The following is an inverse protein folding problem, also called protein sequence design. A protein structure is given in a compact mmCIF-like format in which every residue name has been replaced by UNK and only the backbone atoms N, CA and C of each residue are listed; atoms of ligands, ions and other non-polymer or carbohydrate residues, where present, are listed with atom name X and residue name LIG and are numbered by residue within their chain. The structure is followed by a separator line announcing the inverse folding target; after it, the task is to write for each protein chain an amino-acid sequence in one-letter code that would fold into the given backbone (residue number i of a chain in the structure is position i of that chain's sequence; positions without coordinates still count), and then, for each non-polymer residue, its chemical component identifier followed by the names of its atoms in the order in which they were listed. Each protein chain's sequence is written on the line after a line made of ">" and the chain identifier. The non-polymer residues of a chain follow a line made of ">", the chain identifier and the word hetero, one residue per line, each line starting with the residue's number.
data_IF_882782309606
#
_entry.id   IF_882782309606
#
_cell.length_a   1.000
_cell.length_b   1.000
_cell.length_c   1.000
_cell.angle_alpha   90.00
_cell.angle_beta   90.00
_cell.angle_gamma   90.00
#
_symmetry.space_group_name_H-M   'P 1'
#
loop_
_entity.id
_entity.type
_entity.pdbx_description
1 polymer ?
#
# COMPACT_ATOMS: atom_id res chain seq x y z
N UNK A 1 15.73 -5.31 19.62
CA UNK A 1 14.59 -5.07 19.08
C UNK A 1 14.04 -4.20 19.80
N UNK A 2 12.77 -3.12 19.46
CA UNK A 2 12.26 -2.59 20.21
C UNK A 2 11.28 -2.75 21.58
N UNK A 3 11.33 -1.95 22.48
CA UNK A 3 10.09 -2.93 22.88
C UNK A 3 8.56 -2.27 22.76
N UNK A 4 7.46 -2.89 23.21
CA UNK A 4 5.77 -2.46 22.66
C UNK A 4 5.73 -1.18 23.14
N UNK A 5 6.44 -0.49 24.14
CA UNK A 5 6.47 0.65 24.34
C UNK A 5 7.11 1.94 23.55
N UNK A 6 8.63 1.33 23.32
CA UNK A 6 8.76 2.17 22.36
C UNK A 6 8.44 2.37 20.64
N UNK A 7 7.92 1.26 20.63
CA UNK A 7 7.09 1.02 19.37
C UNK A 7 5.61 2.00 19.03
N UNK A 8 5.03 1.89 20.16
CA UNK A 8 4.04 2.68 20.22
C UNK A 8 4.51 4.14 20.48
N UNK A 9 5.25 4.41 21.35
CA UNK A 9 6.10 6.06 21.81
C UNK A 9 6.87 6.40 20.30
N UNK A 10 7.05 5.91 19.45
CA UNK A 10 7.57 6.01 18.26
C UNK A 10 6.49 6.26 17.37
N UNK A 11 5.27 5.23 16.91
CA UNK A 11 4.43 5.50 16.08
C UNK A 11 3.44 6.83 16.39
N UNK A 12 3.42 7.11 17.64
CA UNK A 12 2.61 8.06 17.97
C UNK A 12 3.28 9.56 17.59
N UNK A 13 4.30 9.40 17.72
CA UNK A 13 5.29 10.54 17.74
C UNK A 13 5.99 11.14 15.88
N UNK A 14 5.89 9.98 15.56
CA UNK A 14 6.12 10.04 13.89
C UNK A 14 5.09 9.69 13.02
N UNK A 15 4.21 9.23 13.33
CA UNK A 15 2.64 9.22 12.49
C UNK A 15 2.93 7.73 11.69
N UNK A 16 4.09 7.19 11.98
CA UNK A 16 4.73 5.48 11.35
C UNK A 16 5.71 4.90 11.56
N UNK A 17 5.77 3.65 11.82
CA UNK A 17 6.90 2.83 12.01
C UNK A 17 7.27 1.72 11.22
N UNK A 18 7.77 1.20 11.09
CA UNK A 18 8.76 0.19 9.98
C UNK A 18 9.35 -0.95 10.71
N UNK A 19 8.81 -2.28 10.86
CA UNK A 19 8.81 -3.44 11.24
C UNK A 19 9.01 -4.37 10.73
N UNK A 20 10.35 -5.57 11.21
CA UNK A 20 10.00 -6.74 10.85
C UNK A 20 8.89 -7.69 11.14
N UNK A 21 7.91 -8.13 10.01
CA UNK A 21 6.55 -8.75 10.84
C UNK A 21 6.54 -9.48 9.39
N UNK A 22 7.33 -9.45 7.97
CA UNK A 22 6.94 -10.46 7.65
C UNK A 22 7.55 -11.94 7.27
N UNK A 23 7.25 -13.06 7.18
CA UNK A 23 8.03 -14.13 7.30
C UNK A 23 8.42 -14.43 5.98
N UNK A 24 10.12 -14.36 5.33
CA UNK A 24 9.96 -14.50 3.85
C UNK A 24 9.82 -15.53 2.87
N UNK A 25 9.71 -16.96 3.76
CA UNK A 25 9.25 -18.13 3.19
C UNK A 25 7.80 -17.59 2.85
N UNK A 26 6.45 -16.86 3.22
CA UNK A 26 5.39 -16.16 2.54
C UNK A 26 5.75 -15.89 1.46
N UNK A 27 6.55 -14.84 1.47
CA UNK A 27 6.88 -13.65 0.04
C UNK A 27 7.45 -15.10 -0.77
N UNK A 28 7.89 -16.14 -1.12
CA UNK A 28 8.37 -17.29 -2.12
C UNK A 28 7.30 -17.71 -2.44
N UNK A 29 6.28 -18.49 -1.52
CA UNK A 29 5.29 -18.98 -1.69
C UNK A 29 4.15 -18.05 -2.47
N UNK A 30 4.25 -16.66 -2.45
CA UNK A 30 3.31 -15.93 -2.92
C UNK A 30 4.25 -15.19 -4.37
N UNK A 31 4.92 -15.48 -4.55
CA UNK A 31 6.13 -15.17 -5.73
C UNK A 31 5.90 -16.46 -6.73
N UNK A 32 5.53 -17.50 -6.15
CA UNK A 32 5.69 -18.67 -7.14
C UNK A 32 4.29 -18.79 -7.24
N UNK A 33 3.14 -18.74 -6.58
CA UNK A 33 1.46 -18.46 -7.05
C UNK A 33 1.52 -17.65 -7.97
N UNK A 34 2.28 -15.98 -7.75
CA UNK A 34 2.34 -15.21 -8.69
C UNK A 34 2.52 -15.98 -10.06
N UNK A 35 3.19 -16.07 -10.32
CA UNK A 35 4.40 -16.96 -11.61
C UNK A 35 3.23 -17.65 -12.10
N UNK A 36 2.99 -18.94 -11.40
CA UNK A 36 1.66 -19.72 -11.75
C UNK A 36 0.28 -18.97 -12.62
N UNK A 37 -0.01 -18.21 -11.91
CA UNK A 37 -1.20 -17.36 -12.65
C UNK A 37 -0.95 -16.23 -13.56
N UNK A 38 0.34 -16.23 -13.93
CA UNK A 38 0.99 -15.23 -15.16
C UNK A 38 0.97 -16.64 -16.36
N UNK A 39 1.77 -17.32 -15.81
CA UNK A 39 1.96 -18.47 -16.55
C UNK A 39 0.30 -19.18 -17.57
N UNK A 40 0.04 -19.64 -16.57
CA UNK A 40 -1.46 -20.00 -16.80
C UNK A 40 -2.55 -18.81 -17.50
N UNK A 41 -2.04 -17.62 -17.60
CA UNK A 41 -2.69 -16.34 -18.13
C UNK A 41 -2.28 -16.64 -19.85
N UNK A 42 -1.04 -16.94 -19.79
CA UNK A 42 -0.07 -17.39 -21.27
C UNK A 42 -1.13 -18.33 -22.13
N UNK A 43 -1.16 -19.35 -21.58
CA UNK A 43 -1.66 -20.50 -21.51
C UNK A 43 -3.07 -20.89 -21.79
N UNK A 44 -4.22 -20.23 -21.16
CA UNK A 44 -5.35 -19.88 -21.41
C UNK A 44 -5.65 -19.26 -22.55
N UNK A 45 -4.47 -17.84 -22.74
CA UNK A 45 -5.36 -16.82 -23.98
C UNK A 45 -4.27 -17.16 -25.54
N UNK A 46 -3.88 -18.07 -25.22
CA UNK A 46 -2.96 -18.95 -26.31
C UNK A 46 -1.23 -17.56 -26.98
N UNK A 47 -1.36 -17.46 -25.77
CA UNK A 47 -0.49 -16.12 -26.00
C UNK A 47 1.20 -16.49 -26.28
N UNK A 48 2.15 -15.98 -26.64
CA UNK A 48 3.12 -16.70 -27.36
C UNK A 48 4.00 -16.25 -26.05
N UNK A 49 4.71 -17.07 -25.20
CA UNK A 49 5.62 -16.83 -24.17
C UNK A 49 7.16 -16.27 -24.30
N UNK A 50 7.07 -15.19 -24.27
CA UNK A 50 8.57 -14.66 -24.37
C UNK A 50 9.14 -14.02 -23.37
N UNK A 51 8.81 -14.91 -22.05
CA UNK A 51 10.36 -14.81 -20.61
C UNK A 51 10.09 -16.41 -20.67
N UNK A 52 11.35 -16.48 -19.72
CA UNK A 52 11.61 -18.11 -19.21
C UNK A 52 10.67 -18.33 -17.87
N UNK A 53 9.70 -18.79 -18.13
CA UNK A 53 8.48 -19.81 -17.13
C UNK A 53 9.29 -20.05 -16.32
N UNK A 54 10.37 -21.13 -16.62
CA UNK A 54 10.87 -21.58 -15.44
C UNK A 54 11.86 -20.32 -14.13
N UNK A 55 11.78 -19.01 -14.89
CA UNK A 55 12.63 -18.34 -13.51
C UNK A 55 11.16 -17.29 -13.37
N UNK A 56 10.95 -17.75 -11.58
CA UNK A 56 10.50 -16.71 -10.89
C UNK A 56 10.70 -15.25 -11.56
N UNK A 57 12.02 -14.74 -11.43
CA UNK A 57 12.05 -13.46 -11.28
C UNK A 57 11.68 -12.82 -12.95
N UNK A 58 12.10 -13.76 -14.03
CA UNK A 58 10.94 -13.80 -15.27
C UNK A 58 10.09 -13.46 -15.39
N UNK A 59 9.36 -14.58 -15.07
CA UNK A 59 7.70 -14.76 -15.27
C UNK A 59 7.62 -13.61 -14.38
N UNK A 60 7.33 -12.78 -13.03
CA UNK A 60 6.40 -11.73 -12.77
C UNK A 60 7.08 -10.42 -12.94
N UNK A 61 8.70 -10.64 -13.74
CA UNK A 61 8.48 -8.96 -14.38
C UNK A 61 8.66 -9.02 -15.76
N UNK A 62 9.33 -9.48 -16.44
CA UNK A 62 9.00 -9.73 -18.14
C UNK A 62 7.95 -10.18 -18.60
N UNK A 63 7.17 -11.53 -18.23
CA UNK A 63 5.85 -11.97 -18.06
C UNK A 63 4.56 -10.90 -17.95
N UNK A 64 4.48 -10.09 -16.83
CA UNK A 64 3.61 -9.91 -16.64
C UNK A 64 3.80 -8.00 -17.13
N UNK A 65 5.07 -7.69 -17.69
CA UNK A 65 5.10 -6.42 -18.50
C UNK A 65 4.62 -6.93 -19.79
N UNK A 66 4.96 -8.13 -20.50
CA UNK A 66 4.37 -8.64 -22.01
C UNK A 66 2.91 -8.63 -21.20
N UNK A 67 2.14 -9.35 -20.65
CA UNK A 67 0.73 -9.48 -20.64
C UNK A 67 0.41 -8.52 -20.45
N UNK A 68 0.39 -6.78 -19.86
CA UNK A 68 -0.18 -6.00 -19.85
C UNK A 68 -0.18 -5.21 -21.03
N UNK A 69 1.31 -5.49 -21.80
CA UNK A 69 1.17 -4.85 -22.93
C UNK A 69 0.23 -5.54 -24.43
N UNK A 70 -0.01 -6.83 -23.99
CA UNK A 70 -1.05 -7.51 -24.96
C UNK A 70 -2.53 -7.20 -24.75
N UNK A 71 -2.96 -7.44 -23.35
CA UNK A 71 -4.22 -6.94 -22.85
C UNK A 71 -4.07 -6.57 -20.78
N UNK A 72 -4.51 -5.48 -20.90
CA UNK A 72 -4.13 -4.59 -19.55
C UNK A 72 -5.35 -5.69 -18.72
N UNK A 73 -6.31 -5.91 -19.02
CA UNK A 73 -7.49 -7.03 -18.59
C UNK A 73 -6.87 -8.28 -18.18
N UNK A 74 -5.41 -8.60 -18.72
CA UNK A 74 -5.27 -10.25 -17.74
C UNK A 74 -4.10 -9.72 -16.58
N UNK A 75 -3.36 -8.55 -16.94
CA UNK A 75 -3.09 -7.90 -15.51
C UNK A 75 -3.83 -7.81 -14.66
N UNK A 76 -5.02 -7.07 -14.71
CA UNK A 76 -6.11 -7.07 -13.70
C UNK A 76 -6.79 -7.60 -13.27
N UNK A 77 -7.01 -9.01 -13.98
CA UNK A 77 -7.45 -10.27 -13.54
C UNK A 77 -6.56 -11.04 -12.26
N UNK A 78 -5.79 -10.93 -12.36
CA UNK A 78 -4.10 -11.10 -12.03
C UNK A 78 -4.28 -10.51 -10.47
N UNK A 79 -4.11 -9.47 -10.75
CA UNK A 79 -4.30 -8.19 -9.10
C UNK A 79 -5.54 -8.33 -8.59
N UNK A 80 -6.40 -9.08 -9.36
CA UNK A 80 -7.95 -9.21 -8.16
C UNK A 80 -8.18 -10.31 -7.72
N UNK A 81 -7.38 -11.29 -8.32
CA UNK A 81 -7.36 -13.03 -8.02
C UNK A 81 -6.06 -13.20 -6.69
N UNK A 82 -4.80 -12.80 -6.92
CA UNK A 82 -3.86 -12.79 -5.95
C UNK A 82 -4.11 -12.59 -4.07
N UNK A 83 -5.12 -10.98 -3.89
CA UNK A 83 -5.01 -11.12 -3.09
C UNK A 83 -6.12 -11.70 -2.25
N UNK A 84 -6.99 -12.68 -2.78
CA UNK A 84 -7.98 -13.63 -2.19
C UNK A 84 -7.36 -14.59 -2.36
N UNK A 85 -6.26 -15.15 -2.41
CA UNK A 85 -5.83 -16.24 -2.25
C UNK A 85 -5.38 -16.68 -1.14
N UNK A 86 -5.32 -18.13 -0.33
CA UNK A 86 -5.34 -18.43 0.93
C UNK A 86 -3.96 -18.13 1.43
N UNK A 87 -2.79 -18.07 0.79
CA UNK A 87 -1.44 -17.40 1.19
C UNK A 87 -1.21 -16.08 1.37
N UNK A 88 -1.93 -15.29 0.64
CA UNK A 88 -2.07 -13.78 1.05
C UNK A 88 -2.97 -13.60 2.01
N UNK A 89 -4.64 -14.23 2.31
CA UNK A 89 -5.10 -14.04 3.75
C UNK A 89 -4.14 -14.73 4.18
N UNK A 90 -3.31 -15.52 4.55
CA UNK A 90 -2.80 -16.14 5.65
C UNK A 90 -1.22 -14.78 5.93
N UNK A 91 -0.84 -14.14 4.82
CA UNK A 91 -0.09 -13.52 5.64
C UNK A 91 -1.15 -12.03 6.21
N UNK A 92 -1.75 -10.88 5.33
CA UNK A 92 -2.56 -10.11 6.20
C UNK A 92 -2.68 -10.61 7.68
N UNK A 93 -3.41 -11.64 7.74
CA UNK A 93 -3.86 -12.33 9.41
C UNK A 93 -3.01 -12.75 10.09
N UNK A 94 -1.29 -12.83 9.86
CA UNK A 94 -0.39 -13.35 10.29
C UNK A 94 -0.79 -12.77 11.69
N UNK A 95 -0.47 -13.75 12.73
CA UNK A 95 0.10 -13.69 14.14
C UNK A 95 0.91 -12.33 14.86
N UNK A 96 2.31 -12.09 13.86
CA UNK A 96 2.97 -11.22 14.09
C UNK A 96 2.47 -9.97 13.54
N UNK A 97 1.67 -9.51 12.48
CA UNK A 97 1.18 -8.56 11.97
C UNK A 97 0.18 -7.89 12.77
N UNK A 98 -1.06 -9.10 13.45
CA UNK A 98 -2.21 -8.69 13.95
C UNK A 98 -1.80 -8.21 15.50
N UNK A 99 -1.28 -8.70 15.90
CA UNK A 99 -0.42 -8.39 17.28
C UNK A 99 0.31 -7.11 17.33
N UNK A 100 0.90 -6.74 16.19
CA UNK A 100 1.32 -5.18 16.79
C UNK A 100 0.07 -4.36 16.19
N UNK A 101 -0.26 -4.51 15.11
CA UNK A 101 -1.58 -3.65 14.70
C UNK A 101 -2.43 -3.55 15.94
N UNK A 102 -3.19 -4.58 16.48
CA UNK A 102 -3.91 -4.11 17.91
C UNK A 102 -3.15 -3.52 18.85
N UNK A 103 -2.00 -4.02 19.18
CA UNK A 103 -0.76 -2.72 19.92
C UNK A 103 -0.91 -1.28 19.66
N UNK A 104 -0.66 -0.95 18.27
CA UNK A 104 -1.06 0.19 17.79
C UNK A 104 -2.70 0.98 17.59
N UNK A 105 -3.32 0.34 17.24
CA UNK A 105 -4.75 0.62 17.51
C UNK A 105 -5.39 0.80 19.00
N UNK A 106 -4.29 0.33 20.09
CA UNK A 106 -4.48 0.18 21.46
C UNK A 106 -6.18 -0.74 21.71
N UNK A 107 -6.57 -1.34 20.44
CA UNK A 107 -7.22 -2.42 20.94
C UNK A 107 -7.56 -3.54 22.15
N UNK A 108 -8.36 -3.50 23.33
CA UNK A 108 -8.37 -4.63 24.28
C UNK A 108 -8.14 -5.90 23.17
N UNK A 109 -7.86 -7.07 23.62
CA UNK A 109 -7.41 -8.71 23.79
C UNK A 109 -8.46 -9.19 23.16
N UNK A 110 -9.50 -9.07 23.58
CA UNK A 110 -10.96 -9.31 22.91
C UNK A 110 -11.36 -8.78 21.17
N UNK A 111 -10.86 -7.75 21.38
CA UNK A 111 -11.24 -6.92 20.21
C UNK A 111 -10.47 -7.38 18.61
N UNK A 112 -11.53 -6.94 17.46
CA UNK A 112 -11.10 -7.94 16.37
C UNK A 112 -11.28 -6.26 15.74
N UNK A 113 -10.45 -6.27 14.06
CA UNK A 113 -10.45 -5.37 13.43
C UNK A 113 -10.80 -5.95 11.77
N UNK A 114 -11.48 -5.39 11.30
CA UNK A 114 -12.41 -5.51 9.83
C UNK A 114 -10.67 -5.22 8.91
N UNK A 115 -10.36 -5.61 7.76
CA UNK A 115 -9.35 -5.27 6.72
C UNK A 115 -9.85 -5.11 5.26
N UNK A 116 -9.96 -4.02 4.36
CA UNK A 116 -10.36 -4.14 3.66
C UNK A 116 -8.86 -3.38 2.85
N UNK A 117 -9.28 -2.98 1.42
CA UNK A 117 -8.49 -2.69 0.40
C UNK A 117 -7.17 -3.53 0.41
N UNK A 118 -7.81 -4.90 0.88
CA UNK A 118 -6.03 -5.22 0.56
C UNK A 118 -5.76 -6.09 -1.06
N UNK A 119 -4.71 -5.49 -1.02
CA UNK A 119 -4.35 -5.74 -2.52
C UNK A 119 -2.64 -5.84 -2.43
N UNK A 120 -2.30 -6.51 -3.72
CA UNK A 120 -0.46 -6.73 -4.13
C UNK A 120 -0.84 -5.77 -5.17
N UNK A 121 -0.03 -4.31 -5.16
CA UNK A 121 0.00 -3.61 -6.12
C UNK A 121 0.72 -4.09 -7.06
N UNK A 122 0.77 -4.24 -8.16
CA UNK A 122 1.15 -4.44 -9.54
C UNK A 122 1.72 -3.13 -10.37
N UNK A 123 2.66 -2.53 -10.37
CA UNK A 123 2.85 -1.67 -10.71
C UNK A 123 3.70 -1.54 -11.73
N UNK A 124 3.74 -0.44 -13.28
CA UNK A 124 4.34 -1.21 -14.23
C UNK A 124 5.25 -0.75 -14.78
N UNK A 125 6.85 -0.28 -15.11
CA UNK A 125 7.31 0.84 -15.91
C UNK A 125 6.76 1.52 -16.81
N UNK A 126 6.92 2.83 -16.43
CA UNK A 126 6.53 4.10 -17.33
C UNK A 126 4.97 4.11 -17.23
N UNK A 127 3.99 3.40 -16.44
CA UNK A 127 3.30 3.29 -16.13
C UNK A 127 2.54 4.19 -15.13
N UNK A 128 2.62 5.54 -15.05
CA UNK A 128 1.73 6.39 -14.07
C UNK A 128 0.33 6.43 -13.24
N UNK A 129 -0.11 5.84 -14.17
CA UNK A 129 -1.56 5.24 -13.78
C UNK A 129 -1.87 5.01 -12.46
N UNK A 130 -1.04 4.59 -11.59
CA UNK A 130 -1.27 4.04 -10.40
C UNK A 130 -0.16 5.17 -9.49
N UNK A 131 0.41 5.94 -9.38
CA UNK A 131 1.09 7.08 -8.76
C UNK A 131 0.44 7.49 -8.14
N UNK A 132 -0.05 7.22 -6.72
CA UNK A 132 -0.55 8.18 -6.14
C UNK A 132 0.37 9.20 -5.66
N UNK A 133 -0.53 10.91 -6.39
CA UNK A 133 0.34 11.76 -5.37
C UNK A 133 0.25 11.76 -4.19
N UNK A 134 0.28 13.23 -3.65
CA UNK A 134 0.34 13.64 -1.76
C UNK A 134 -1.26 13.35 -1.85
N UNK A 135 -1.41 12.20 -0.86
CA UNK A 135 -2.56 12.08 0.04
C UNK A 135 -2.92 11.93 1.54
N UNK A 136 -3.99 11.96 2.23
CA UNK A 136 -4.27 11.31 3.23
C UNK A 136 -5.54 9.89 3.08
N UNK A 137 -5.00 8.62 3.70
CA UNK A 137 -6.03 7.72 3.42
C UNK A 137 -7.79 8.05 4.20
N UNK A 138 -7.49 9.00 5.20
CA UNK A 138 -9.04 9.10 5.50
C UNK A 138 -9.83 9.40 5.04
N UNK A 139 -9.70 10.41 4.10
CA UNK A 139 -10.94 10.82 2.70
C UNK A 139 -11.04 9.79 2.00
N UNK A 140 -10.62 8.57 1.60
CA UNK A 140 -10.70 7.56 0.95
C UNK A 140 -11.28 6.35 1.23
N UNK A 141 -11.58 5.94 2.62
CA UNK A 141 -11.62 4.49 3.48
C UNK A 141 -12.83 5.27 4.28
N UNK A 142 -13.16 4.20 4.94
CA UNK A 142 -14.32 4.52 6.23
C UNK A 142 -13.94 5.53 6.92
N UNK A 143 -15.13 6.90 6.27
CA UNK A 143 -14.67 7.94 7.19
C UNK A 143 -15.22 8.14 8.77
N UNK A 144 -14.18 8.65 9.37
CA UNK A 144 -14.11 8.81 10.72
C UNK A 144 -13.62 7.33 11.84
N UNK A 145 -13.68 6.34 11.16
CA UNK A 145 -13.27 5.03 11.16
C UNK A 145 -11.70 4.95 12.17
N UNK A 146 -11.35 4.68 12.91
CA UNK A 146 -10.06 4.65 13.61
C UNK A 146 -8.94 3.23 13.09
N UNK A 147 -8.35 3.23 12.05
CA UNK A 147 -7.69 2.55 11.33
C UNK A 147 -6.00 2.87 11.07
N UNK A 148 -5.02 1.71 11.11
CA UNK A 148 -3.98 1.34 10.10
C UNK A 148 -3.87 1.25 8.68
N UNK A 149 -2.67 2.30 8.04
CA UNK A 149 -2.63 1.76 6.66
C UNK A 149 -1.40 0.60 7.00
N UNK A 150 -0.95 -0.57 6.30
CA UNK A 150 -0.28 -1.21 5.99
C UNK A 150 0.42 -0.74 4.44
N UNK A 151 1.94 -0.66 4.38
CA UNK A 151 2.36 -1.08 3.04
C UNK A 151 3.92 -1.65 3.22
N UNK A 152 3.80 -2.73 2.68
CA UNK A 152 5.05 -3.52 2.07
C UNK A 152 5.83 -4.02 0.87
N UNK A 153 6.73 -3.53 0.53
CA UNK A 153 7.80 -4.30 -0.67
C UNK A 153 7.42 -5.87 -0.42
N UNK A 154 7.23 -6.44 -1.58
CA UNK A 154 7.12 -7.84 -1.83
C UNK A 154 8.33 -8.38 -2.02
N UNK A 155 8.86 -7.98 -3.23
CA UNK A 155 9.87 -9.45 -3.81
C UNK A 155 11.28 -8.41 -4.13
N UNK A 156 11.17 -7.42 -3.93
CA UNK A 156 12.58 -6.14 -3.98
C UNK A 156 12.67 -5.28 -3.09
N UNK A 157 14.13 -4.89 -2.08
CA UNK A 157 13.63 -3.64 -1.21
C UNK A 157 13.63 -2.39 -1.74
N UNK A 158 12.37 -1.81 -1.15
CA UNK A 158 12.20 -0.72 -1.74
C UNK A 158 12.59 0.51 -0.99
N UNK A 159 13.40 1.34 -2.42
CA UNK A 159 14.05 2.82 -1.93
C UNK A 159 13.55 3.48 -2.78
N UNK A 160 14.79 4.29 -2.56
CA UNK A 160 14.13 6.14 -3.25
C UNK A 160 13.92 5.55 -4.99
N UNK A 161 14.72 4.88 -5.54
CA UNK A 161 14.81 4.14 -6.74
C UNK A 161 14.11 3.78 -7.27
N UNK A 162 13.53 3.14 -6.33
CA UNK A 162 12.55 1.88 -7.22
C UNK A 162 10.93 2.05 -6.25
N UNK A 163 10.83 3.32 -6.04
CA UNK A 163 9.24 3.15 -5.11
C UNK A 163 9.09 3.07 -3.85
N UNK A 164 9.89 3.40 -3.09
CA UNK A 164 9.66 3.43 -1.76
C UNK A 164 8.80 4.78 -1.50
N UNK A 165 7.90 4.65 -0.38
CA UNK A 165 7.00 5.66 -0.28
C UNK A 165 7.97 6.88 0.60
N UNK A 166 7.11 7.81 -0.16
CA UNK A 166 7.46 9.05 0.57
C UNK A 166 6.28 9.78 1.67
N UNK A 167 6.72 10.26 3.02
CA UNK A 167 5.88 10.69 3.65
C UNK A 167 6.23 12.09 3.79
N UNK A 168 5.55 12.74 4.75
CA UNK A 168 5.57 14.47 5.86
C UNK A 168 5.69 13.71 6.61
N UNK A 169 6.91 13.36 7.50
CA UNK A 169 6.73 13.33 9.12
C UNK A 169 6.24 14.16 9.84
N UNK A 170 5.42 13.07 11.03
CA UNK A 170 4.97 14.26 11.56
C UNK A 170 2.94 14.92 11.53
N UNK A 171 3.18 14.90 9.72
CA UNK A 171 1.81 15.98 9.32
C UNK A 171 0.56 14.84 9.62
N UNK A 172 0.46 13.98 10.59
CA UNK A 172 -0.58 13.12 11.18
C UNK A 172 -1.34 14.35 12.20
N UNK A 173 -0.17 14.99 13.30
CA UNK A 173 -0.59 15.94 13.58
C UNK A 173 -1.22 17.45 13.80
N UNK A 174 -0.66 17.62 12.61
CA UNK A 174 -0.48 18.88 11.68
C UNK A 174 -2.23 19.22 10.79
N UNK A 175 -2.47 20.47 10.83
CA UNK A 175 -4.31 20.38 10.20
C UNK A 175 -3.19 21.45 9.21
N UNK A 176 -2.90 20.56 7.85
CA UNK A 176 -1.92 21.02 6.64
C UNK A 176 -3.23 22.18 6.21
N UNK A 177 -2.68 23.17 5.79
CA UNK A 177 -3.36 24.27 4.50
C UNK A 177 -3.00 23.73 3.23
N UNK A 178 -3.90 23.18 2.30
CA UNK A 178 -3.68 23.16 1.19
C UNK A 178 -3.72 25.07 0.03
N UNK A 179 -2.61 24.76 -0.43
CA UNK A 179 -2.80 26.26 -1.53
C UNK A 179 -4.58 26.06 -2.21
N UNK A 180 -5.17 24.66 -2.12
CA UNK A 180 -6.29 24.31 -2.69
C UNK A 180 -7.49 25.07 -2.33
N UNK A 181 -8.70 25.54 -3.35
CA UNK A 181 -10.12 25.87 -2.91
C UNK A 181 -10.72 25.04 -3.04
N UNK A 182 -11.74 24.71 -2.02
CA UNK A 182 -12.24 23.87 -1.87
C UNK A 182 -13.13 22.92 -2.88
N UNK A 183 -13.21 23.88 -4.29
CA UNK A 183 -13.56 23.16 -5.46
C UNK A 183 -12.98 22.50 -5.80
N UNK A 184 -11.85 22.43 -5.68
CA UNK A 184 -10.30 22.10 -6.65
C UNK A 184 -10.19 20.94 -5.42
N UNK A 185 -10.23 20.89 -3.91
CA UNK A 185 -10.29 19.38 -3.29
C UNK A 185 -11.62 18.59 -3.49
N UNK A 186 -12.51 19.05 -3.44
CA UNK A 186 -14.04 18.17 -3.73
C UNK A 186 -13.71 17.75 -5.12
N UNK A 187 -12.95 17.91 -6.26
CA UNK A 187 -12.48 17.97 -7.80
C UNK A 187 -11.12 16.64 -7.70
N UNK A 188 -10.36 16.97 -6.51
CA UNK A 188 -9.40 16.09 -6.13
C UNK A 188 -9.89 14.47 -6.28
N UNK A 189 -10.78 14.28 -5.69
CA UNK A 189 -11.60 12.70 -5.83
C UNK A 189 -11.82 12.40 -7.29
N UNK A 190 -12.10 12.84 -8.63
CA UNK A 190 -12.21 13.05 -9.57
C UNK A 190 -11.48 12.83 -10.83
N UNK A 191 -10.17 13.78 -9.86
CA UNK A 191 -9.06 14.55 -11.07
C UNK A 191 -7.96 12.94 -11.16
N UNK A 192 -7.36 13.32 -12.45
CA UNK A 192 -6.11 12.62 -12.63
C UNK A 192 -5.05 12.56 -11.46
N UNK A 193 -4.54 11.48 -10.93
CA UNK A 193 -3.98 11.44 -9.29
C UNK A 193 -2.52 12.35 -10.12
N UNK A 194 -1.71 12.23 -11.18
CA UNK A 194 -0.86 13.22 -11.01
C UNK A 194 -0.79 14.47 -10.64
N UNK A 195 -2.47 15.20 -10.70
CA UNK A 195 -1.89 16.94 -10.32
C UNK A 195 -2.08 17.01 -8.79
N UNK A 196 -1.76 15.73 -8.11
CA UNK A 196 -1.30 15.72 -6.61
C UNK A 196 -0.13 16.38 -5.97
N UNK A 197 0.63 15.86 -7.14
CA UNK A 197 2.42 16.57 -6.82
C UNK A 197 2.26 18.29 -6.77
N UNK A 198 1.14 18.66 -7.58
CA UNK A 198 1.22 20.36 -7.22
C UNK A 198 0.89 20.83 -5.82
N UNK A 199 -0.02 20.11 -5.01
CA UNK A 199 0.06 20.79 -3.71
C UNK A 199 1.19 20.62 -2.77
N UNK A 200 1.68 22.09 -2.47
CA UNK A 200 2.45 22.38 -1.73
C UNK A 200 1.80 22.55 0.06
N UNK A 201 2.72 21.59 0.60
CA UNK A 201 2.16 21.78 2.40
C UNK A 201 3.33 22.41 2.89
N UNK A 202 2.67 23.69 3.47
CA UNK A 202 2.56 24.61 4.54
C UNK A 202 2.08 24.27 5.78
N UNK A 203 2.90 24.56 6.92
CA UNK A 203 2.01 24.34 8.29
C UNK A 203 1.72 25.67 8.32
N UNK A 204 0.66 26.06 9.52
CA UNK A 204 0.31 27.34 10.00
C UNK A 204 1.50 28.51 10.45
N UNK A 205 2.47 28.13 10.15
CA UNK A 205 3.62 29.29 10.16
C UNK A 205 4.11 29.37 8.48
N UNK A 206 3.31 28.94 7.67
CA UNK A 206 4.13 29.18 6.50
C UNK A 206 5.27 28.76 6.29
N UNK A 207 5.71 27.59 7.09
CA UNK A 207 6.75 26.67 6.68
C UNK A 207 6.79 26.07 5.97
N UNK A 208 8.02 25.55 4.94
CA UNK A 208 7.46 24.16 4.28
C UNK A 208 8.14 22.90 4.95
N UNK A 209 7.53 21.85 4.90
CA UNK A 209 7.40 20.48 5.53
C UNK A 209 8.46 19.87 4.37
N UNK A 210 8.88 18.98 5.04
CA UNK A 210 10.21 18.17 4.40
C UNK A 210 9.82 16.64 4.42
N UNK A 211 9.82 16.26 3.39
CA UNK A 211 9.30 14.88 2.79
C UNK A 211 10.88 14.10 2.73
N UNK A 212 10.08 12.63 3.10
CA UNK A 212 11.38 11.84 3.54
C UNK A 212 10.99 10.57 2.73
N UNK A 213 12.06 9.91 2.09
CA UNK A 213 11.42 8.68 1.04
C UNK A 213 11.82 7.27 2.69
N UNK A 214 11.16 6.50 2.62
CA UNK A 214 11.15 5.65 3.64
C UNK A 214 11.69 4.58 3.24
N UNK A 215 12.66 3.96 2.89
CA UNK A 215 13.05 2.84 2.74
C UNK A 215 12.64 1.73 3.46
N UNK A 216 12.01 0.08 3.11
CA UNK A 216 11.45 -0.68 3.50
C UNK A 216 12.70 -2.02 2.87
N UNK A 217 13.08 -3.19 3.82
CA UNK A 217 13.37 -4.08 2.82
C UNK A 217 12.44 -5.24 3.07
N UNK A 218 12.35 -6.12 2.34
CA UNK A 218 11.71 -7.48 2.05
C UNK A 218 11.57 -8.37 3.60
N UNK A 219 10.57 -8.56 4.16
CA UNK A 219 9.81 -9.23 5.37
C UNK A 219 9.51 -7.58 6.49
N UNK A 220 9.94 -6.38 6.00
CA UNK A 220 9.36 -5.39 6.92
C UNK A 220 8.18 -4.97 6.20
N UNK A 221 7.52 -4.34 6.92
CA UNK A 221 6.25 -3.36 6.90
C UNK A 221 6.18 -1.94 7.29
N UNK A 222 6.21 -1.38 6.69
CA UNK A 222 5.87 0.25 7.48
C UNK A 222 4.09 0.55 7.56
N UNK A 223 3.73 0.98 9.12
CA UNK A 223 2.48 0.85 9.51
C UNK A 223 2.37 2.27 10.11
N UNK A 224 1.38 2.95 9.61
CA UNK A 224 1.18 4.40 9.20
C UNK A 224 -0.27 4.84 10.13
N UNK A 225 -0.28 5.91 10.62
CA UNK A 225 -1.89 6.57 10.70
C UNK A 225 -2.48 6.83 9.69
N UNK A 226 -4.03 7.11 9.27
CA UNK A 226 -4.80 6.91 8.26
C UNK A 226 -4.76 8.63 8.05
N UNK A 227 -4.19 9.66 8.29
CA UNK A 227 -4.29 10.96 8.51
C UNK A 227 -2.54 11.50 8.43
N UNK A 228 -1.84 10.50 8.00
CA UNK A 228 -0.22 10.75 7.44
C UNK A 228 -0.18 10.97 6.42
N UNK A 229 0.09 12.43 5.71
CA UNK A 229 0.35 12.63 3.97
C UNK A 229 1.39 11.91 3.51
N UNK A 230 1.28 11.28 2.43
CA UNK A 230 2.32 10.11 1.97
C UNK A 230 1.91 10.70 0.33
N UNK A 231 2.81 9.66 0.04
CA UNK A 231 2.70 9.62 -2.01
C UNK A 231 3.41 8.40 -2.28
N UNK A 232 2.85 8.03 -3.44
CA UNK A 232 3.73 6.60 -4.03
C UNK A 232 5.14 7.34 -4.31
N UNK A 233 6.53 6.89 -4.33
CA UNK A 233 7.56 6.73 -4.83
C UNK A 233 8.08 6.90 -6.53
N UNK A 234 8.31 7.46 -6.47
CA UNK A 234 8.61 7.33 -8.29
C UNK A 234 9.04 5.61 -8.39
N UNK A 235 9.46 5.04 -9.77
CA UNK A 235 9.04 3.83 -9.69
C UNK A 235 10.50 4.11 -11.38
N UNK A 236 12.04 4.48 -10.92
CA UNK A 236 12.77 4.60 -12.06
C UNK A 236 13.21 3.34 -13.08
N UNK A 237 13.16 2.17 -12.66
CA UNK A 237 13.28 0.86 -12.93
C UNK A 237 12.79 0.40 -13.81
N UNK A 238 13.24 -0.45 -14.90
CA UNK A 238 12.53 -0.94 -16.05
C UNK A 238 12.71 -2.26 -15.54
N UNK A 239 11.47 -2.55 -14.21
CA UNK A 239 11.28 -3.81 -13.40
C UNK A 239 9.65 -3.20 -12.62
N UNK A 240 9.05 -4.14 -12.69
CA UNK A 240 8.02 -4.42 -12.07
C UNK A 240 8.00 -3.76 -10.15
N UNK A 241 7.11 -3.53 -9.90
CA UNK A 241 6.95 -3.18 -8.64
C UNK A 241 5.89 -3.58 -7.86
N UNK A 242 6.50 -4.37 -7.09
CA UNK A 242 5.20 -5.30 -5.92
C UNK A 242 5.30 -4.63 -4.99
N UNK A 243 4.01 -4.11 -4.07
CA UNK A 243 3.61 -4.19 -3.01
C UNK A 243 2.23 -4.36 -2.44
N UNK A 244 2.43 -4.95 -1.10
CA UNK A 244 1.17 -4.86 -0.43
C UNK A 244 0.82 -3.65 0.11
N UNK A 245 -0.56 -4.03 0.15
CA UNK A 245 -1.00 -2.63 1.00
C UNK A 245 -2.62 -3.42 1.66
N UNK A 246 -2.67 -2.67 2.87
CA UNK A 246 -4.05 -3.09 3.40
C UNK A 246 -4.43 -2.19 4.37
N UNK A 247 -5.24 -2.27 5.02
CA UNK A 247 -5.81 -1.05 6.16
C UNK A 247 -6.66 -2.06 7.01
N UNK A 248 -6.37 -1.59 8.70
CA UNK A 248 -6.80 -2.32 9.74
C UNK A 248 -7.53 -1.50 10.35
N UNK A 249 -9.40 -1.64 10.38
CA UNK A 249 -10.33 -0.30 10.83
C UNK A 249 -10.13 -1.75 12.48
N UNK A 250 -10.30 -0.64 13.65
CA UNK A 250 -10.77 -1.36 14.80
C UNK A 250 -12.28 -0.74 14.79
N UNK A 251 -12.93 -2.57 14.76
CA UNK A 251 -14.45 -2.57 14.31
C UNK A 251 -15.36 -1.90 16.08
N UNK A 252 -14.67 -1.91 16.95
CA UNK A 252 -15.51 -1.47 18.10
C UNK A 252 -15.31 -0.29 18.59
N UNK A 253 -14.80 0.68 17.37
CA UNK A 253 -14.62 2.23 17.28
C UNK A 253 -16.15 2.47 16.70
N UNK A 254 -16.95 3.41 17.95
CA UNK A 254 -18.07 4.36 17.43
C UNK A 254 -18.51 4.77 16.26
N UNK A 255 -17.37 5.16 15.20
CA UNK A 255 -17.04 6.19 13.79
C UNK A 255 -17.09 4.71 13.16
N UNK A 256 -16.80 3.31 13.25
CA UNK A 256 -16.39 2.30 12.53
C UNK A 256 -18.16 2.36 11.69
N UNK A 257 -18.64 2.29 10.69
CA UNK A 257 -20.12 2.35 10.20
C UNK A 257 -19.89 1.78 8.67
N UNK A 258 -20.91 0.26 8.69
CA UNK A 258 -21.09 -0.54 7.59
C UNK A 258 -21.45 0.02 6.10
N UNK A 259 -22.58 1.64 6.43
CA UNK A 259 -23.24 1.83 5.46
C UNK A 259 -22.23 2.77 4.81
N UNK A 260 -20.81 3.16 4.98
CA UNK A 260 -19.94 3.67 3.78
C UNK A 260 -18.96 3.07 3.26
N UNK A 261 -19.63 1.29 3.15
CA UNK A 261 -18.83 0.71 2.21
C UNK A 261 -19.69 0.23 1.00
N UNK A 262 -21.07 0.56 0.94
CA UNK A 262 -21.47 0.07 -0.38
C UNK A 262 -21.88 1.18 -1.25
N UNK A 263 -21.41 2.73 -1.08
CA UNK A 263 -21.44 3.87 -1.65
C UNK A 263 -20.17 3.82 -2.95
N UNK A 264 -19.76 3.09 -3.23
CA UNK A 264 -19.32 2.74 -4.41
C UNK A 264 -19.72 1.85 -5.71
N UNK A 265 -20.96 1.84 -5.65
CA UNK A 265 -21.44 1.82 -7.01
C UNK A 265 -21.67 2.61 -7.60
#
# INVERSE_FOLDING_TARGET
>A
MLSNIDIKKKFERDGYIVLDLINKNFLLDIKSNLALLINNSYINNNIKINHNPNCLNSTINEGMINLESVDHKLLSNIYDTLPRSTFFLKLISSDSLTKKIKLLLNLKNKSNFYTNSVCMRMDVPGITKFNYGWHIDENTNITGSNFIQLWAPMFENATKKNGALEIIIQSHKLKLETNMTKSEQEKLGKINRSDYNKVKFINKKGEKLISKHIPVRIGQVILFKKNLYHRSGIINESKMRYAMTSFYHDISDKSFTYENMYNFA
#
